data_IF_605059644124
#
_entry.id   IF_605059644124
#
_cell.length_a   1.000
_cell.length_b   1.000
_cell.length_c   1.000
_cell.angle_alpha   90.00
_cell.angle_beta   90.00
_cell.angle_gamma   90.00
#
_symmetry.space_group_name_H-M   'P 1'
#
loop_
_entity.id
_entity.type
_entity.pdbx_description
1 polymer ?
#
# COMPACT_ATOMS: atom_id res chain seq x y z
N UNK A 1 3.60 9.61 -3.36
CA UNK A 1 4.64 9.11 -3.03
C UNK A 1 5.08 7.68 -4.62
N UNK A 2 6.55 7.80 -4.85
CA UNK A 2 6.89 6.76 -5.74
C UNK A 2 7.48 5.70 -4.83
N UNK A 3 7.43 4.68 -5.85
CA UNK A 3 7.96 3.11 -5.57
C UNK A 3 9.20 3.45 -5.01
N UNK A 4 10.17 4.21 -5.27
CA UNK A 4 11.61 4.62 -5.16
C UNK A 4 11.49 5.25 -3.20
N UNK A 5 10.61 6.25 -3.36
CA UNK A 5 10.43 7.02 -2.21
C UNK A 5 10.01 5.95 -1.11
N UNK A 6 9.13 4.79 -1.43
CA UNK A 6 8.72 4.05 -0.45
C UNK A 6 9.91 2.70 -0.16
N UNK A 7 10.17 2.20 -0.97
CA UNK A 7 11.14 2.06 -0.49
C UNK A 7 12.56 2.39 0.09
N UNK A 8 12.91 3.73 0.18
CA UNK A 8 13.58 4.62 1.10
C UNK A 8 13.06 4.33 2.28
N UNK A 9 11.89 4.62 2.64
CA UNK A 9 11.37 4.76 3.63
C UNK A 9 11.31 3.62 4.30
N UNK A 10 11.33 2.57 3.84
CA UNK A 10 11.15 1.44 4.63
C UNK A 10 12.49 1.23 4.77
N UNK A 11 13.48 1.23 3.73
CA UNK A 11 14.65 0.61 4.11
C UNK A 11 15.23 1.03 6.08
N UNK A 12 14.73 2.16 6.65
CA UNK A 12 14.51 2.33 7.61
C UNK A 12 14.47 1.20 9.11
N UNK A 13 13.73 0.19 8.37
CA UNK A 13 12.83 -0.29 9.22
C UNK A 13 13.37 -2.35 9.07
N UNK A 14 13.16 -2.71 10.00
CA UNK A 14 13.87 -4.11 9.99
C UNK A 14 12.66 -4.93 8.68
N UNK A 15 13.23 -6.15 8.06
CA UNK A 15 12.98 -6.81 6.98
C UNK A 15 11.73 -7.50 7.42
N UNK A 16 11.67 -8.34 8.61
CA UNK A 16 10.31 -8.97 9.36
C UNK A 16 9.97 -7.88 10.20
N UNK A 17 9.45 -6.68 10.25
CA UNK A 17 8.65 -5.89 10.44
C UNK A 17 7.18 -5.71 10.21
N UNK A 18 6.17 -5.88 10.20
CA UNK A 18 4.81 -5.70 9.99
C UNK A 18 4.48 -5.07 9.44
N UNK A 19 3.90 -4.75 8.34
CA UNK A 19 3.66 -3.61 7.43
C UNK A 19 1.83 -3.08 7.89
N UNK A 20 1.14 -2.37 8.49
CA UNK A 20 0.18 -2.11 8.35
C UNK A 20 -0.55 -0.42 8.03
N UNK A 21 -2.04 -0.33 7.46
CA UNK A 21 -2.20 0.49 6.87
C UNK A 21 -3.28 1.49 8.12
N UNK A 22 -2.63 2.02 8.50
CA UNK A 22 -3.50 3.20 9.42
C UNK A 22 -4.66 4.21 8.28
N UNK A 23 -5.85 4.10 9.08
CA UNK A 23 -7.02 4.65 8.17
C UNK A 23 -7.49 5.46 9.36
N UNK A 24 -7.42 6.42 9.26
CA UNK A 24 -8.63 7.57 10.48
C UNK A 24 -8.16 6.95 11.76
N UNK A 25 -9.13 6.28 12.38
CA UNK A 25 -8.58 5.31 13.67
C UNK A 25 -8.39 4.35 13.59
N UNK A 26 -8.22 3.21 12.31
CA UNK A 26 -8.37 2.37 11.71
C UNK A 26 -7.05 1.58 11.53
N UNK A 27 -6.74 0.61 12.28
CA UNK A 27 -4.85 -0.05 11.85
C UNK A 27 -5.97 -1.75 11.17
N UNK A 28 -5.47 -1.67 10.05
CA UNK A 28 -5.64 -2.80 9.17
C UNK A 28 -4.39 -3.20 8.56
N UNK A 29 -4.53 -5.02 8.40
CA UNK A 29 -3.01 -5.31 7.86
C UNK A 29 -3.09 -5.36 6.66
N UNK A 30 -1.38 -4.35 5.97
CA UNK A 30 -1.59 -4.63 4.71
C UNK A 30 -1.10 -6.29 4.26
N UNK A 31 -2.13 -7.33 3.24
CA UNK A 31 -1.77 -7.78 3.13
C UNK A 31 -1.47 -8.44 1.99
N UNK A 32 -1.97 -7.24 1.05
CA UNK A 32 -1.99 -7.36 -1.00
C UNK A 32 -1.67 -5.83 -1.39
N UNK A 33 -0.23 -6.59 -2.18
CA UNK A 33 0.12 -5.34 -3.09
C UNK A 33 -0.44 -5.73 -4.29
N UNK A 34 -0.73 -4.24 -5.49
CA UNK A 34 -0.92 -4.41 -6.55
C UNK A 34 -0.94 -3.68 -7.37
N UNK A 35 -1.62 -3.46 -8.64
CA UNK A 35 -1.07 -2.12 -9.18
C UNK A 35 -3.04 -1.40 -10.07
N UNK A 36 -2.98 -0.52 -10.50
CA UNK A 36 -4.19 -0.31 -11.08
C UNK A 36 -3.90 0.82 -11.90
N UNK A 37 -4.76 1.29 -12.87
CA UNK A 37 -5.04 2.14 -13.66
C UNK A 37 -5.81 3.32 -13.72
N UNK A 38 -5.60 4.38 -13.31
CA UNK A 38 -6.65 5.86 -13.29
C UNK A 38 -6.55 5.60 -14.98
N UNK A 39 -8.27 5.53 -15.26
CA UNK A 39 -8.88 5.38 -16.29
C UNK A 39 -9.00 7.52 -16.93
N UNK A 40 -8.69 7.73 -16.10
CA UNK A 40 -8.79 9.56 -16.74
C UNK A 40 -7.55 9.80 -17.18
N UNK A 41 -6.83 9.57 -15.96
CA UNK A 41 -5.14 9.91 -16.69
C UNK A 41 -4.26 8.86 -17.39
N UNK A 42 -4.75 7.93 -17.25
CA UNK A 42 -4.17 6.39 -18.21
C UNK A 42 -2.31 6.47 -17.15
N UNK A 43 -2.67 6.88 -16.05
CA UNK A 43 -1.87 6.19 -14.91
C UNK A 43 -1.78 5.22 -14.43
N UNK A 44 -0.35 4.32 -14.47
CA UNK A 44 -0.37 2.87 -13.41
C UNK A 44 0.33 3.52 -12.10
N UNK A 45 -0.59 2.87 -10.93
CA UNK A 45 -0.23 3.16 -9.82
C UNK A 45 -0.25 1.49 -9.14
N UNK A 46 0.86 1.91 -7.88
CA UNK A 46 1.06 0.88 -6.74
C UNK A 46 0.04 0.66 -6.14
N UNK A 47 -1.18 -0.38 -5.54
CA UNK A 47 -1.99 0.03 -4.87
C UNK A 47 -1.63 -0.87 -3.44
N UNK A 48 -1.61 -0.66 -1.91
CA UNK A 48 -1.69 -1.45 -1.28
C UNK A 48 -3.06 -1.85 -0.10
N UNK A 49 -3.75 -3.11 -0.65
CA UNK A 49 -5.04 -3.30 0.00
C UNK A 49 -4.78 -3.92 1.06
N UNK A 50 -5.99 -4.10 1.65
CA UNK A 50 -6.49 -5.15 3.06
C UNK A 50 -7.52 -5.96 2.04
N UNK A 51 -7.09 -6.98 1.38
CA UNK A 51 -7.81 -8.21 1.25
C UNK A 51 -9.15 -8.81 1.71
N UNK A 52 -9.32 -8.33 3.49
CA UNK A 52 -9.93 -8.52 3.46
C UNK A 52 -11.20 -8.34 3.90
N UNK A 53 -11.42 -7.22 3.39
CA UNK A 53 -12.26 -6.52 3.07
C UNK A 53 -13.16 -5.95 2.11
N UNK A 54 -12.21 -6.16 1.31
CA UNK A 54 -12.97 -5.21 0.60
C UNK A 54 -14.29 -5.63 -0.59
N UNK A 55 -14.65 -5.43 -0.52
CA UNK A 55 -15.65 -6.15 -0.57
C UNK A 55 -16.16 -4.83 -1.27
N UNK A 56 -16.34 -4.99 -1.72
CA UNK A 56 -17.24 -3.85 -2.43
C UNK A 56 -18.02 -2.93 -2.37
#
# INVERSE_FOLDING_TARGET
MTVKELKNWLSCYADDMEVEVAIDSMIRPLTKVTFGVDMDTNKCSVWLCDDKRYRG
#
